data_IF_638586342162
#
_entry.id   IF_638586342162
#
_cell.length_a   1.000
_cell.length_b   1.000
_cell.length_c   1.000
_cell.angle_alpha   90.00
_cell.angle_beta   90.00
_cell.angle_gamma   90.00
#
_symmetry.space_group_name_H-M   'P 1'
#
loop_
_entity.id
_entity.type
_entity.pdbx_description
1 polymer ?
#
# COMPACT_ATOMS: atom_id res chain seq x y z
N UNK A 1 -29.01 -5.14 -22.19
CA UNK A 1 -28.93 -4.84 -20.32
C UNK A 1 -27.60 -4.30 -20.03
N UNK A 2 -26.98 -3.74 -19.46
CA UNK A 2 -25.39 -3.12 -19.05
C UNK A 2 -24.77 -3.91 -18.25
N UNK A 3 -23.60 -4.26 -18.74
CA UNK A 3 -22.25 -4.96 -17.50
C UNK A 3 -21.75 -3.87 -16.80
N UNK A 4 -21.00 -3.81 -15.66
CA UNK A 4 -20.62 -3.23 -14.54
C UNK A 4 -19.00 -3.86 -14.29
N UNK A 5 -18.30 -3.93 -14.62
CA UNK A 5 -16.78 -4.68 -14.43
C UNK A 5 -16.13 -3.79 -12.80
N UNK A 6 -16.42 -4.59 -11.77
CA UNK A 6 -15.43 -4.80 -10.78
C UNK A 6 -14.27 -5.03 -11.07
N UNK A 7 -13.18 -4.01 -10.89
CA UNK A 7 -11.61 -4.29 -10.74
C UNK A 7 -11.20 -4.03 -9.32
N UNK A 8 -10.16 -3.06 -9.16
CA UNK A 8 -9.88 -2.76 -7.80
C UNK A 8 -10.57 -2.00 -6.97
N UNK A 9 -11.89 -2.04 -7.04
CA UNK A 9 -12.79 -1.45 -6.36
C UNK A 9 -14.00 -1.94 -5.94
N UNK A 10 -13.84 -3.22 -4.91
CA UNK A 10 -14.40 -4.00 -4.51
C UNK A 10 -15.37 -3.35 -3.26
N UNK A 11 -16.46 -2.64 -3.90
CA UNK A 11 -17.41 -1.62 -2.57
C UNK A 11 -18.76 -1.88 -3.92
N UNK A 12 -19.55 -1.15 -2.72
CA UNK A 12 -21.05 -1.10 -3.17
C UNK A 12 -20.92 0.91 -3.56
N UNK A 13 -20.80 1.40 -2.22
CA UNK A 13 -20.84 3.04 -2.29
C UNK A 13 -19.42 3.74 -2.84
N UNK A 14 -20.04 4.79 -3.05
CA UNK A 14 -19.47 5.25 -3.94
C UNK A 14 -18.02 5.29 -4.86
N UNK A 15 -19.00 4.08 -5.70
CA UNK A 15 -18.59 3.56 -7.04
C UNK A 15 -19.09 4.23 -7.87
N UNK A 16 -18.65 4.90 -9.19
CA UNK A 16 -19.23 5.92 -10.06
C UNK A 16 -19.32 5.30 -11.44
N UNK A 17 -18.34 4.08 -11.75
CA UNK A 17 -19.32 3.40 -12.59
C UNK A 17 -19.96 2.60 -12.58
N UNK A 18 -20.06 1.81 -11.30
CA UNK A 18 -21.54 1.23 -11.03
C UNK A 18 -22.67 2.25 -11.02
N UNK A 19 -22.87 3.38 -10.38
CA UNK A 19 -23.70 4.12 -10.54
C UNK A 19 -24.40 4.80 -12.00
N UNK A 20 -23.12 4.50 -12.63
CA UNK A 20 -23.61 4.97 -14.10
C UNK A 20 -24.26 4.25 -14.88
N UNK A 21 -23.49 3.03 -14.46
CA UNK A 21 -24.17 1.72 -15.31
C UNK A 21 -25.50 1.20 -14.83
N UNK A 22 -25.88 1.48 -13.85
CA UNK A 22 -27.15 1.16 -12.92
C UNK A 22 -28.31 2.31 -13.05
N UNK A 23 -27.47 3.15 -13.91
CA UNK A 23 -28.59 4.67 -13.39
C UNK A 23 -29.26 4.46 -15.08
N UNK A 24 -28.23 3.31 -16.34
CA UNK A 24 -28.87 4.05 -17.39
C UNK A 24 -29.74 2.89 -17.85
N UNK A 25 -29.44 1.68 -17.45
CA UNK A 25 -30.02 0.49 -17.86
C UNK A 25 -29.43 -0.40 -16.27
N UNK A 26 -30.24 -1.79 -16.44
CA UNK A 26 -30.57 -2.60 -15.52
C UNK A 26 -29.16 -2.94 -15.85
N UNK A 27 -28.34 -3.57 -14.39
CA UNK A 27 -26.65 -3.73 -14.78
C UNK A 27 -26.28 -4.73 -13.85
N UNK A 28 -25.66 -6.12 -14.88
CA UNK A 28 -24.91 -7.18 -14.35
C UNK A 28 -23.80 -7.11 -13.95
N UNK A 29 -23.55 -7.09 -11.87
CA UNK A 29 -21.95 -7.06 -11.81
C UNK A 29 -21.07 -7.94 -12.03
N UNK A 30 -20.23 -7.45 -12.30
CA UNK A 30 -18.69 -8.86 -12.78
C UNK A 30 -17.61 -8.39 -12.24
N UNK A 31 -16.92 -9.44 -11.86
CA UNK A 31 -15.70 -9.42 -11.25
C UNK A 31 -14.53 -10.36 -12.61
N UNK A 32 -13.50 -10.16 -12.75
CA UNK A 32 -12.99 -10.88 -13.37
C UNK A 32 -11.33 -11.03 -13.06
N UNK A 33 -11.21 -12.30 -12.74
CA UNK A 33 -9.50 -12.92 -11.87
C UNK A 33 -8.85 -12.93 -13.33
N UNK A 34 -8.24 -12.17 -13.56
CA UNK A 34 -7.38 -11.65 -14.37
C UNK A 34 -5.50 -12.36 -13.90
N UNK A 35 -5.84 -13.10 -14.72
CA UNK A 35 -3.91 -13.80 -14.26
C UNK A 35 -2.88 -12.86 -14.10
N UNK A 36 -2.42 -11.92 -14.82
CA UNK A 36 -1.90 -10.48 -15.39
C UNK A 36 -2.14 -10.20 -14.17
N UNK A 37 -2.76 -9.77 -13.06
CA UNK A 37 -2.81 -8.75 -12.14
C UNK A 37 -2.51 -10.08 -11.11
N UNK A 38 -3.58 -10.80 -10.99
CA UNK A 38 -4.09 -11.89 -9.86
C UNK A 38 -2.52 -12.74 -9.62
N UNK A 39 -1.73 -13.38 -10.20
CA UNK A 39 -0.65 -14.49 -10.60
C UNK A 39 0.33 -13.39 -9.67
N UNK A 40 0.18 -11.77 -9.99
CA UNK A 40 1.16 -11.08 -8.92
C UNK A 40 1.25 -10.91 -7.92
N UNK A 41 0.29 -10.90 -7.11
CA UNK A 41 -0.21 -10.88 -5.79
C UNK A 41 0.62 -11.73 -4.90
N UNK A 42 1.02 -11.55 -3.51
CA UNK A 42 0.91 -11.95 -2.69
C UNK A 42 0.20 -13.01 -1.70
N UNK A 43 0.01 -14.02 -1.13
CA UNK A 43 -0.78 -14.81 -1.04
C UNK A 43 -1.48 -14.11 0.46
N UNK A 44 -0.90 -13.26 1.02
CA UNK A 44 -2.15 -12.32 2.26
C UNK A 44 -2.75 -11.34 1.39
N UNK A 45 -2.53 -10.83 0.11
CA UNK A 45 -2.99 -9.67 -0.84
C UNK A 45 -4.22 -10.71 -1.45
N UNK A 46 -3.68 -11.92 -1.55
CA UNK A 46 -4.79 -12.75 -2.51
C UNK A 46 -5.96 -12.85 -1.58
N UNK A 47 -5.73 -13.75 -0.16
CA UNK A 47 -6.22 -14.13 0.65
C UNK A 47 -7.68 -12.74 1.10
N UNK A 48 -6.95 -12.13 1.31
CA UNK A 48 -7.49 -10.59 1.63
C UNK A 48 -9.14 -10.32 0.55
N UNK A 49 -8.37 -10.41 -1.04
CA UNK A 49 -9.42 -10.04 -2.01
C UNK A 49 -10.19 -11.43 -2.16
N UNK A 50 -10.18 -12.40 -1.63
CA UNK A 50 -11.25 -12.77 -1.97
C UNK A 50 -12.24 -13.22 -0.88
N UNK A 51 -11.56 -12.76 0.33
CA UNK A 51 -12.73 -13.00 1.58
C UNK A 51 -13.38 -11.51 1.30
N UNK A 52 -12.82 -10.40 0.55
CA UNK A 52 -13.67 -9.50 0.07
C UNK A 52 -14.43 -9.61 -1.13
N UNK A 53 -14.33 -10.46 -1.65
CA UNK A 53 -15.28 -10.78 -3.15
C UNK A 53 -16.58 -11.25 -2.46
N UNK A 54 -16.04 -12.24 -1.26
CA UNK A 54 -17.06 -13.42 -0.68
C UNK A 54 -18.24 -11.99 0.26
N UNK A 55 -17.22 -11.22 0.85
CA UNK A 55 -18.36 -9.91 1.53
C UNK A 55 -19.25 -8.95 0.49
N UNK A 56 -18.35 -9.14 -1.08
CA UNK A 56 -19.30 -7.92 -1.95
C UNK A 56 -20.33 -8.84 -3.02
N UNK A 57 -20.16 -10.02 -2.78
CA UNK A 57 -21.08 -11.03 -3.16
C UNK A 57 -22.25 -11.29 -2.55
N UNK A 58 -22.03 -11.34 -1.12
CA UNK A 58 -23.26 -10.71 0.26
C UNK A 58 -24.30 -9.31 0.04
N UNK A 59 -23.30 -8.95 -0.14
CA UNK A 59 -23.86 -6.84 -0.31
C UNK A 59 -24.40 -6.58 -1.76
N UNK A 60 -24.55 -7.99 -2.88
CA UNK A 60 -25.26 -8.06 -3.61
C UNK A 60 -26.55 -8.91 -3.68
N UNK A 61 -26.32 -9.42 -3.12
CA UNK A 61 -27.51 -10.87 -2.58
C UNK A 61 -28.70 -9.57 -1.41
N UNK A 62 -28.06 -8.91 -0.57
CA UNK A 62 -28.53 -8.20 0.20
C UNK A 62 -29.78 -7.24 -0.94
N UNK A 63 -29.42 -6.88 -2.12
CA UNK A 63 -30.28 -6.19 -3.06
C UNK A 63 -30.79 -6.44 -4.24
N UNK A 64 -30.92 -7.56 -4.08
CA UNK A 64 -31.75 -8.58 -4.94
C UNK A 64 -30.85 -9.05 -6.37
N UNK A 65 -29.44 -9.02 -6.10
CA UNK A 65 -29.17 -9.15 -7.10
C UNK A 65 -27.75 -10.21 -7.01
N UNK A 66 -26.86 -10.58 -7.57
CA UNK A 66 -25.55 -11.24 -7.53
C UNK A 66 -24.45 -10.93 -7.57
N UNK A 67 -23.14 -11.53 -7.51
CA UNK A 67 -21.94 -11.18 -8.07
C UNK A 67 -21.47 -12.10 -9.10
N UNK A 68 -21.43 -12.33 -10.55
CA UNK A 68 -20.79 -13.04 -11.24
C UNK A 68 -18.89 -13.02 -10.93
N UNK A 69 -18.42 -13.93 -11.06
CA UNK A 69 -16.86 -13.98 -10.53
C UNK A 69 -16.58 -14.76 -11.91
N UNK A 70 -16.20 -14.53 -12.67
CA UNK A 70 -14.82 -15.32 -13.87
C UNK A 70 -13.51 -15.01 -13.95
N UNK A 71 -12.94 -16.71 -14.17
CA UNK A 71 -11.51 -16.40 -13.96
C UNK A 71 -10.98 -16.77 -15.55
N UNK A 72 -9.92 -15.75 -16.02
CA UNK A 72 -9.61 -15.92 -17.42
C UNK A 72 -9.04 -14.28 -17.48
N UNK A 73 -8.80 -14.38 -19.06
CA UNK A 73 -8.34 -12.91 -19.62
C UNK A 73 -9.55 -12.02 -19.91
N UNK A 74 -9.76 -10.77 -19.15
CA UNK A 74 -10.48 -9.72 -19.23
C UNK A 74 -11.45 -9.94 -20.28
N UNK A 75 -10.46 -9.71 -21.37
CA UNK A 75 -11.22 -9.42 -22.73
C UNK A 75 -12.25 -10.43 -23.02
N UNK A 76 -11.85 -11.76 -22.87
CA UNK A 76 -12.65 -12.96 -23.44
C UNK A 76 -13.87 -13.29 -22.62
N UNK A 77 -13.58 -13.46 -20.85
CA UNK A 77 -14.65 -13.49 -20.32
C UNK A 77 -15.20 -12.34 -20.98
N UNK A 78 -15.30 -10.79 -21.18
CA UNK A 78 -16.30 -10.19 -20.93
C UNK A 78 -16.93 -10.23 -22.66
N UNK A 79 -16.04 -11.00 -23.95
CA UNK A 79 -16.86 -10.64 -24.68
C UNK A 79 -18.04 -12.00 -24.73
N UNK A 80 -17.61 -13.00 -23.94
CA UNK A 80 -18.77 -14.37 -23.40
C UNK A 80 -20.01 -13.46 -22.61
N UNK A 81 -19.91 -12.37 -22.02
CA UNK A 81 -20.90 -11.75 -21.19
C UNK A 81 -21.41 -11.08 -21.84
N UNK A 82 -20.45 -10.78 -22.68
CA UNK A 82 -21.86 -9.38 -23.55
C UNK A 82 -22.33 -10.44 -24.43
N UNK A 83 -22.40 -11.39 -25.36
CA UNK A 83 -23.22 -12.68 -25.67
C UNK A 83 -24.06 -13.11 -24.69
N UNK A 84 -23.64 -13.60 -23.57
CA UNK A 84 -24.91 -13.72 -22.71
C UNK A 84 -25.56 -13.16 -22.01
N UNK A 85 -25.49 -11.72 -21.97
CA UNK A 85 -26.59 -10.71 -21.70
C UNK A 85 -27.19 -10.08 -21.85
N UNK A 86 -26.72 -9.82 -23.58
CA UNK A 86 -27.15 -8.90 -24.77
C UNK A 86 -26.79 -7.68 -24.01
N UNK A 87 -25.64 -7.74 -23.39
CA UNK A 87 -25.03 -6.04 -22.78
C UNK A 87 -24.72 -5.29 -24.24
N UNK A 88 -25.51 -3.98 -24.27
CA UNK A 88 -25.26 -2.68 -24.52
C UNK A 88 -24.14 -1.82 -24.66
N UNK A 89 -23.27 -2.17 -22.97
CA UNK A 89 -22.24 -1.12 -22.45
C UNK A 89 -21.55 -2.16 -21.65
N UNK A 90 -20.40 -2.01 -21.33
CA UNK A 90 -19.35 -2.55 -20.74
C UNK A 90 -18.90 -0.93 -19.24
N UNK A 91 -19.15 -0.68 -18.16
CA UNK A 91 -18.79 0.69 -17.43
C UNK A 91 -17.94 -0.35 -16.31
N UNK A 92 -16.62 0.13 -16.48
CA UNK A 92 -15.88 -0.15 -15.18
C UNK A 92 -14.89 1.30 -14.72
N UNK A 93 -14.16 1.10 -13.60
CA UNK A 93 -13.01 1.81 -12.84
C UNK A 93 -11.60 1.75 -13.35
N UNK A 94 -11.24 2.65 -14.41
CA UNK A 94 -9.97 3.21 -14.64
C UNK A 94 -8.90 3.06 -13.69
N UNK A 95 -7.73 2.09 -14.55
CA UNK A 95 -6.46 1.84 -13.53
C UNK A 95 -5.38 2.63 -14.17
N UNK A 96 -4.56 2.81 -13.04
CA UNK A 96 -2.82 3.59 -13.92
C UNK A 96 -2.12 3.15 -13.68
N UNK A 97 -1.93 1.47 -13.31
CA UNK A 97 -0.61 0.90 -13.43
C UNK A 97 -0.66 0.08 -15.15
N UNK A 98 0.59 -0.10 -15.21
CA UNK A 98 0.78 -0.91 -16.58
C UNK A 98 -0.09 -1.65 -17.09
N UNK A 99 -0.03 -2.62 -16.49
CA UNK A 99 -1.06 -3.68 -16.76
C UNK A 99 -2.31 -3.69 -16.63
N UNK A 100 -3.02 -2.54 -16.11
CA UNK A 100 -4.23 -2.38 -15.56
C UNK A 100 -4.74 -1.25 -17.05
N UNK A 101 -3.68 -0.46 -17.49
CA UNK A 101 -4.21 0.37 -18.44
C UNK A 101 -3.77 -0.88 -19.48
N UNK A 102 -3.29 -1.96 -20.06
CA UNK A 102 -3.27 -2.54 -21.13
C UNK A 102 -4.60 -3.27 -21.43
N UNK A 103 -4.95 -3.76 -20.27
CA UNK A 103 -6.34 -4.37 -19.67
C UNK A 103 -7.47 -3.85 -20.29
N UNK A 104 -7.39 -2.16 -19.70
CA UNK A 104 -8.57 -0.99 -20.01
C UNK A 104 -8.36 -0.86 -21.75
N UNK A 105 -7.67 -1.44 -22.14
CA UNK A 105 -7.08 -0.79 -23.88
C UNK A 105 -8.05 -2.29 -24.60
N UNK A 106 -7.61 -3.47 -23.81
CA UNK A 106 -8.40 -4.29 -24.40
C UNK A 106 -10.39 -4.60 -24.16
N UNK A 107 -10.36 -4.00 -22.90
CA UNK A 107 -11.56 -3.53 -22.97
C UNK A 107 -12.26 -2.69 -24.05
N UNK A 108 -11.52 -1.64 -23.98
CA UNK A 108 -12.12 -0.60 -25.06
C UNK A 108 -12.32 -0.84 -26.45
N UNK A 109 -11.44 -2.21 -26.61
CA UNK A 109 -11.22 -2.90 -28.34
C UNK A 109 -12.46 -3.92 -28.58
N UNK A 110 -13.67 -4.17 -27.71
CA UNK A 110 -14.02 -4.96 -27.60
C UNK A 110 -15.90 -4.52 -28.76
N UNK A 111 -16.17 -5.74 -29.47
CA UNK A 111 -17.51 -5.03 -30.25
C UNK A 111 -18.55 -4.46 -29.52
N UNK A 112 -18.59 -4.02 -27.89
CA UNK A 112 -19.94 -3.33 -26.88
C UNK A 112 -18.82 -1.96 -26.82
N UNK A 113 -20.14 -1.09 -26.54
CA UNK A 113 -19.50 0.24 -25.94
C UNK A 113 -18.93 -0.03 -24.88
N UNK A 114 -17.71 0.76 -24.47
CA UNK A 114 -17.20 0.61 -23.57
C UNK A 114 -16.80 2.00 -22.54
N UNK A 115 -17.39 2.21 -21.00
CA UNK A 115 -16.79 2.97 -20.86
C UNK A 115 -16.30 3.00 -18.79
N UNK A 116 -15.11 3.43 -19.33
CA UNK A 116 -14.27 3.29 -18.45
C UNK A 116 -14.54 4.54 -17.63
N UNK A 117 -14.59 5.10 -16.40
CA UNK A 117 -14.38 5.98 -15.38
C UNK A 117 -13.91 6.51 -14.32
N UNK A 118 -13.29 7.60 -13.68
CA UNK A 118 -12.60 8.06 -12.66
C UNK A 118 -13.26 7.12 -11.03
N UNK A 119 -12.59 6.44 -10.63
CA UNK A 119 -13.20 5.75 -9.81
C UNK A 119 -12.01 5.13 -8.17
N UNK A 120 -10.94 4.85 -8.20
CA UNK A 120 -9.88 4.76 -7.01
C UNK A 120 -9.06 5.82 -6.77
N UNK A 121 -9.02 7.21 -7.42
CA UNK A 121 -7.95 8.09 -7.15
C UNK A 121 -9.06 9.40 -7.52
N UNK A 122 -8.61 10.57 -6.26
CA UNK A 122 -9.51 11.63 -5.90
C UNK A 122 -9.25 12.39 -6.94
N UNK A 123 -7.80 12.67 -7.76
CA UNK A 123 -7.69 13.42 -9.28
C UNK A 123 -6.64 12.64 -9.71
N UNK A 124 -7.03 12.06 -11.41
CA UNK A 124 -6.68 11.30 -12.29
C UNK A 124 -4.81 11.83 -12.13
N UNK A 125 -4.18 10.87 -13.08
CA UNK A 125 -2.80 11.76 -13.33
C UNK A 125 -2.79 12.62 -14.90
N UNK A 126 -4.22 12.49 -15.56
CA UNK A 126 -4.38 13.20 -16.63
C UNK A 126 -4.95 14.74 -16.09
N UNK A 127 -5.59 14.99 -15.14
CA UNK A 127 -5.59 16.18 -14.57
C UNK A 127 -4.27 16.74 -14.28
N UNK A 128 -3.28 16.50 -14.20
CA UNK A 128 -2.21 17.16 -13.63
C UNK A 128 -1.32 17.83 -14.55
N UNK A 129 -0.89 18.90 -14.75
CA UNK A 129 -0.11 19.77 -15.70
C UNK A 129 1.28 19.08 -16.35
N UNK A 130 2.24 18.39 -14.96
CA UNK A 130 3.26 18.00 -15.37
C UNK A 130 3.21 16.56 -14.86
N UNK A 131 4.78 15.88 -15.11
CA UNK A 131 5.26 15.11 -14.13
C UNK A 131 5.87 15.66 -12.80
N UNK A 132 6.21 14.95 -11.51
CA UNK A 132 6.93 16.10 -10.72
C UNK A 132 7.74 15.02 -10.15
N UNK A 133 9.09 15.68 -9.74
CA UNK A 133 9.95 15.11 -9.24
C UNK A 133 9.87 15.35 -7.41
N UNK A 134 8.95 15.69 -7.14
CA UNK A 134 8.67 15.93 -5.44
C UNK A 134 7.51 16.21 -5.34
N UNK A 135 6.86 15.84 -4.35
CA UNK A 135 6.01 15.96 -3.82
C UNK A 135 4.98 17.39 -3.31
N UNK A 136 5.66 18.15 -3.02
CA UNK A 136 5.25 19.53 -2.66
C UNK A 136 4.79 20.19 -3.87
N UNK A 137 5.47 19.99 -5.35
CA UNK A 137 4.71 20.86 -6.03
C UNK A 137 3.16 20.28 -6.27
N UNK A 138 3.15 18.79 -6.66
CA UNK A 138 2.20 17.49 -6.82
C UNK A 138 1.39 17.86 -5.73
N UNK A 139 1.16 18.12 -4.72
CA UNK A 139 0.69 18.60 -3.77
C UNK A 139 -0.45 19.66 -3.60
N UNK A 140 0.51 20.34 -4.40
CA UNK A 140 -0.35 22.22 -4.31
C UNK A 140 -1.19 22.19 -5.30
N UNK A 141 -1.12 21.27 -6.69
CA UNK A 141 -1.63 21.07 -7.91
C UNK A 141 -2.62 20.18 -7.72
N UNK A 142 -2.90 18.47 -6.64
CA UNK A 142 -3.67 18.50 -6.27
C UNK A 142 -4.85 18.66 -5.52
N UNK A 143 -4.47 19.82 -4.87
CA UNK A 143 -5.20 20.73 -3.76
C UNK A 143 -6.43 21.98 -4.77
N UNK A 144 -5.57 22.23 -5.80
CA UNK A 144 -6.45 23.09 -6.75
C UNK A 144 -7.43 21.95 -7.74
N UNK A 145 -7.79 20.56 -7.87
CA UNK A 145 -8.31 19.84 -8.66
C UNK A 145 -9.54 20.00 -7.81
N UNK A 146 -10.87 20.41 -9.11
CA UNK A 146 -11.77 19.79 -8.50
C UNK A 146 -11.77 18.58 -8.33
N UNK A 147 -12.50 17.92 -7.14
CA UNK A 147 -12.84 16.64 -6.70
C UNK A 147 -14.50 16.09 -7.18
N UNK A 148 -14.27 14.86 -7.68
CA UNK A 148 -15.84 14.67 -7.84
C UNK A 148 -16.67 14.41 -6.60
N UNK A 149 -17.46 14.64 -6.41
CA UNK A 149 -18.40 14.15 -5.41
C UNK A 149 -18.75 12.84 -5.02
N UNK A 150 -18.89 12.77 -3.82
CA UNK A 150 -19.61 10.97 -3.23
C UNK A 150 -20.62 10.61 -5.14
N UNK A 151 -20.67 9.17 -5.34
CA UNK A 151 -21.54 8.53 -6.12
C UNK A 151 -22.79 8.52 -4.82
N UNK A 152 -24.20 8.07 -5.88
CA UNK A 152 -25.16 7.65 -4.83
C UNK A 152 -24.97 6.58 -5.10
N UNK A 153 -25.80 5.54 -4.09
CA UNK A 153 -25.90 4.13 -4.73
C UNK A 153 -26.57 3.78 -5.90
N UNK A 154 -26.35 2.53 -6.00
CA UNK A 154 -26.99 1.73 -7.82
C UNK A 154 -28.05 1.90 -7.03
N UNK A 155 -29.10 1.54 -7.78
CA UNK A 155 -30.64 1.60 -8.40
C UNK A 155 -30.83 -0.10 -9.37
N UNK A 156 -30.99 0.18 -10.53
CA UNK A 156 -30.99 -0.63 -11.70
C UNK A 156 -30.43 -2.33 -11.53
N UNK A 157 -30.10 -3.10 -10.64
CA UNK A 157 -29.56 -4.13 -10.56
C UNK A 157 -30.02 -5.92 -11.01
N UNK A 158 -29.22 -6.07 -12.12
CA UNK A 158 -29.82 -7.35 -12.40
C UNK A 158 -30.21 -8.32 -11.47
N UNK A 159 -31.16 -9.20 -11.67
CA UNK A 159 -31.46 -10.43 -10.67
C UNK A 159 -30.59 -11.11 -11.32
N UNK A 160 -29.52 -11.62 -10.97
CA UNK A 160 -28.41 -12.55 -11.22
C UNK A 160 -27.91 -13.48 -10.14
N UNK A 161 -27.71 -14.56 -9.89
CA UNK A 161 -27.46 -15.05 -8.66
C UNK A 161 -25.76 -15.18 -8.81
N UNK A 162 -25.29 -14.91 -7.56
CA UNK A 162 -23.62 -14.78 -7.22
C UNK A 162 -22.84 -16.37 -7.80
N UNK A 163 -22.02 -16.26 -8.68
CA UNK A 163 -21.14 -17.35 -8.80
C UNK A 163 -19.97 -17.15 -8.43
N UNK A 164 -19.79 -17.65 -6.62
CA UNK A 164 -18.69 -16.92 -5.92
C UNK A 164 -17.76 -18.46 -6.37
N UNK A 165 -16.69 -18.58 -6.77
CA UNK A 165 -15.87 -19.51 -6.83
C UNK A 165 -15.09 -20.28 -5.23
N UNK A 166 -14.72 -21.61 -5.16
CA UNK A 166 -14.26 -21.87 -3.96
C UNK A 166 -13.04 -21.29 -3.87
N UNK A 167 -12.60 -20.33 -3.23
CA UNK A 167 -11.15 -19.69 -3.32
C UNK A 167 -10.35 -20.14 -1.54
N UNK A 168 -9.25 -19.98 -2.36
CA UNK A 168 -8.67 -20.21 -1.21
C UNK A 168 -7.90 -18.84 -0.28
N UNK A 169 -8.37 -18.81 0.38
CA UNK A 169 -9.04 -17.79 1.30
C UNK A 169 -7.64 -18.14 2.97
N UNK A 170 -6.79 -18.80 2.50
CA UNK A 170 -5.77 -19.07 3.77
C UNK A 170 -5.11 -17.89 3.55
N UNK A 171 -4.94 -17.65 4.51
CA UNK A 171 -3.19 -16.33 4.75
C UNK A 171 -2.46 -16.46 5.81
N UNK A 172 -1.19 -16.35 4.96
CA UNK A 172 -0.10 -16.93 6.20
C UNK A 172 0.14 -15.88 7.11
N UNK A 173 -0.60 -15.25 7.12
CA UNK A 173 -0.22 -14.11 8.09
C UNK A 173 -1.41 -13.72 8.84
N UNK A 174 -1.98 -13.07 10.12
CA UNK A 174 -3.02 -12.52 10.18
C UNK A 174 -3.27 -11.08 10.28
N UNK A 175 -4.29 -11.12 9.29
CA UNK A 175 -4.76 -10.44 8.49
C UNK A 175 -6.43 -10.10 9.02
N UNK A 176 -6.92 -8.59 8.92
CA UNK A 176 -8.02 -7.99 9.44
C UNK A 176 -9.27 -9.19 8.69
N UNK A 177 -10.02 -8.71 8.99
CA UNK A 177 -11.51 -8.73 8.50
C UNK A 177 -12.15 -8.24 6.89
N UNK A 178 -11.92 -8.57 5.99
CA UNK A 178 -11.92 -7.72 4.37
C UNK A 178 -13.60 -7.44 4.02
N UNK A 179 -13.87 -6.31 3.36
CA UNK A 179 -15.06 -5.93 2.52
C UNK A 179 -15.25 -4.86 2.98
N UNK A 180 -15.95 -3.75 2.79
CA UNK A 180 -16.79 -2.59 2.55
C UNK A 180 -17.17 -2.19 4.19
N UNK A 181 -17.79 -3.21 4.88
CA UNK A 181 -18.48 -2.62 6.24
C UNK A 181 -17.46 -2.69 7.42
N UNK A 182 -16.16 -3.88 6.99
CA UNK A 182 -15.45 -3.44 8.27
C UNK A 182 -14.14 -3.09 7.85
N UNK A 183 -13.89 -2.08 6.77
CA UNK A 183 -13.08 -0.89 5.69
C UNK A 183 -14.17 0.45 6.54
N UNK A 184 -15.06 0.59 6.68
CA UNK A 184 -16.23 2.13 7.45
C UNK A 184 -16.20 2.13 8.56
N UNK A 185 -16.33 0.85 9.34
CA UNK A 185 -16.02 0.82 10.60
C UNK A 185 -14.43 0.95 11.47
N UNK A 186 -13.51 0.86 10.85
CA UNK A 186 -12.14 1.10 10.87
C UNK A 186 -12.20 2.60 10.60
N UNK A 187 -12.57 2.91 9.55
CA UNK A 187 -12.18 4.58 9.29
C UNK A 187 -13.37 5.45 10.18
N UNK A 188 -14.56 5.42 10.72
CA UNK A 188 -15.40 5.96 11.68
C UNK A 188 -14.41 5.83 12.78
N UNK A 189 -14.08 4.51 13.51
CA UNK A 189 -12.78 4.58 14.31
C UNK A 189 -12.47 5.11 14.85
N UNK A 190 -11.12 5.01 13.62
CA UNK A 190 -9.92 6.36 13.67
C UNK A 190 -10.60 8.12 13.10
N UNK A 191 -11.28 8.15 12.32
CA UNK A 191 -11.73 9.40 12.49
C UNK A 191 -12.42 10.35 13.59
N UNK A 192 -13.22 9.26 14.25
CA UNK A 192 -13.63 10.33 15.71
C UNK A 192 -12.53 10.13 16.99
N UNK A 193 -11.91 8.71 16.72
CA UNK A 193 -11.11 8.68 18.00
C UNK A 193 -9.88 9.04 18.61
N UNK A 194 -9.27 9.25 17.23
CA UNK A 194 -7.98 9.12 16.97
C UNK A 194 -7.09 10.31 15.87
N UNK A 195 -7.96 10.33 14.86
CA UNK A 195 -7.56 11.18 13.47
C UNK A 195 -7.21 12.79 14.01
N UNK A 196 -7.77 13.33 15.42
CA UNK A 196 -7.41 14.74 15.61
C UNK A 196 -5.75 14.71 16.53
N UNK A 197 -5.19 13.75 16.62
CA UNK A 197 -3.87 13.44 17.16
C UNK A 197 -2.41 12.69 16.03
N UNK A 198 -3.54 12.52 14.56
CA UNK A 198 -2.58 12.01 13.45
C UNK A 198 -1.22 12.50 13.57
N UNK A 199 -1.05 13.70 13.37
CA UNK A 199 0.01 14.24 12.85
C UNK A 199 1.45 14.35 13.91
N UNK A 200 0.64 14.49 15.29
CA UNK A 200 1.56 13.73 16.29
C UNK A 200 1.86 12.62 16.77
N UNK A 201 1.06 11.56 16.79
CA UNK A 201 1.22 10.30 16.96
C UNK A 201 1.77 9.29 15.98
N UNK A 202 1.26 9.66 14.88
CA UNK A 202 1.74 8.36 13.75
C UNK A 202 3.00 7.92 13.43
N UNK A 203 4.05 8.96 14.36
CA UNK A 203 5.35 8.14 14.31
C UNK A 203 5.64 7.40 15.90
N UNK A 204 4.63 6.97 16.48
CA UNK A 204 4.59 6.57 17.64
C UNK A 204 4.10 5.43 17.16
N UNK A 205 5.75 3.86 17.44
CA UNK A 205 5.50 3.01 17.21
C UNK A 205 4.79 1.57 17.94
N UNK A 206 4.90 2.38 18.97
CA UNK A 206 4.75 1.33 20.50
C UNK A 206 3.13 1.48 20.63
N UNK A 207 2.75 2.52 20.14
CA UNK A 207 0.77 3.25 19.59
C UNK A 207 0.37 2.76 18.46
N UNK A 208 0.06 1.89 17.52
CA UNK A 208 -0.19 1.75 16.20
C UNK A 208 -1.85 1.79 16.31
N UNK A 209 -2.79 2.40 17.11
CA UNK A 209 -3.87 3.03 17.47
C UNK A 209 -4.05 4.18 15.99
N UNK A 210 -3.05 5.04 16.76
CA UNK A 210 -2.80 6.59 15.89
C UNK A 210 -2.87 6.52 14.19
N UNK A 211 -2.94 5.14 13.90
CA UNK A 211 -2.62 5.29 12.07
C UNK A 211 -3.63 4.30 11.94
N UNK A 212 -4.27 5.06 10.94
CA UNK A 212 -5.87 3.89 10.23
C UNK A 212 -5.86 2.66 10.16
N UNK A 213 -4.88 2.22 9.52
CA UNK A 213 -4.62 0.56 9.16
C UNK A 213 -5.67 0.90 7.67
N UNK A 214 -6.12 1.61 6.85
CA UNK A 214 -6.75 1.56 5.66
C UNK A 214 -6.12 1.25 4.42
N UNK A 215 -4.94 1.14 4.25
CA UNK A 215 -4.03 0.69 3.24
C UNK A 215 -4.36 -0.44 3.01
N UNK A 216 -4.82 -1.67 3.51
CA UNK A 216 -5.27 -2.61 2.75
C UNK A 216 -6.80 -2.70 2.45
N UNK A 217 -7.33 -1.98 2.34
CA UNK A 217 -8.79 -1.29 2.25
C UNK A 217 -9.00 -0.72 0.97
N UNK A 218 -8.20 0.35 0.83
CA UNK A 218 -7.80 1.41 -0.40
C UNK A 218 -7.42 0.13 -1.36
N UNK A 219 -6.18 -1.04 -1.24
CA UNK A 219 -5.48 -1.37 -2.19
C UNK A 219 -6.56 -2.47 -2.61
N UNK A 220 -7.42 -3.11 -1.90
CA UNK A 220 -8.51 -4.04 -2.67
C UNK A 220 -9.62 -2.60 -2.89
N UNK A 221 -9.62 -1.86 -3.07
CA UNK A 221 -10.59 -0.48 -3.14
C UNK A 221 -12.07 -1.18 -2.78
N UNK A 222 -11.93 -1.58 -1.12
CA UNK A 222 -13.21 -1.56 -0.89
C UNK A 222 -13.42 -0.82 0.31
N UNK A 223 -12.96 0.39 0.30
CA UNK A 223 -13.69 1.87 0.96
C UNK A 223 -13.22 3.05 -0.72
N UNK A 224 -14.05 3.85 -0.57
CA UNK A 224 -14.10 4.82 -1.65
C UNK A 224 -13.45 6.10 -0.94
N UNK A 225 -12.30 6.53 -1.49
CA UNK A 225 -11.05 7.76 -1.33
C UNK A 225 -11.90 8.96 -1.15
N UNK A 226 -13.60 9.17 -1.72
CA UNK A 226 -13.75 10.25 -1.73
C UNK A 226 -14.65 10.76 -0.59
N UNK A 227 -15.43 9.08 0.10
CA UNK A 227 -16.02 9.58 1.32
C UNK A 227 -14.66 9.80 2.78
N UNK A 228 -13.49 9.18 2.48
CA UNK A 228 -12.50 9.60 3.74
C UNK A 228 -12.52 11.05 3.64
N UNK A 229 -12.05 11.47 2.30
CA UNK A 229 -11.69 13.09 1.64
C UNK A 229 -13.07 13.94 1.94
N UNK A 230 -14.07 13.68 1.90
CA UNK A 230 -15.43 14.40 2.04
C UNK A 230 -15.59 14.89 3.75
N UNK A 231 -14.94 13.31 4.49
CA UNK A 231 -15.28 13.42 5.98
C UNK A 231 -14.27 14.71 6.84
N UNK A 232 -12.96 13.79 5.91
CA UNK A 232 -11.96 15.34 6.72
C UNK A 232 -12.74 16.56 6.27
N UNK A 233 -12.85 17.16 5.08
CA UNK A 233 -12.59 18.00 4.73
C UNK A 233 -13.91 18.89 5.89
N UNK A 234 -14.95 18.36 5.66
CA UNK A 234 -16.31 18.50 7.03
C UNK A 234 -15.22 18.44 8.07
N UNK A 235 -14.64 18.00 8.91
CA UNK A 235 -13.98 17.83 9.69
C UNK A 235 -12.99 18.92 9.82
N UNK A 236 -12.41 19.78 8.80
CA UNK A 236 -11.46 21.01 8.86
C UNK A 236 -12.49 22.24 8.86
N UNK A 237 -13.59 22.10 7.66
CA UNK A 237 -14.70 23.08 7.85
C UNK A 237 -15.20 23.25 9.29
N UNK A 238 -15.53 23.05 10.00
CA UNK A 238 -16.20 22.65 10.96
C UNK A 238 -15.28 22.83 12.39
N UNK A 239 -14.19 22.48 12.41
CA UNK A 239 -13.35 22.67 13.47
C UNK A 239 -12.26 24.05 13.95
N UNK A 240 -12.99 24.53 15.11
CA UNK A 240 -12.50 26.07 15.47
C UNK A 240 -10.95 25.40 15.93
N UNK A 241 -10.47 24.45 16.58
CA UNK A 241 -9.22 23.91 17.56
C UNK A 241 -7.95 23.60 16.23
N UNK A 242 -6.91 24.97 16.15
CA UNK A 242 -6.34 24.84 15.09
C UNK A 242 -4.95 23.38 14.89
N UNK A 243 -4.80 23.10 16.10
CA UNK A 243 -4.41 21.49 16.42
C UNK A 243 -4.80 20.48 15.78
N UNK A 244 -6.65 20.32 15.99
CA UNK A 244 -7.24 19.64 15.50
C UNK A 244 -7.39 19.40 13.90
N UNK A 245 -7.04 20.72 13.40
CA UNK A 245 -7.57 21.08 11.68
C UNK A 245 -5.74 20.82 11.10
N UNK A 246 -4.44 20.80 12.19
CA UNK A 246 -3.34 20.48 11.50
C UNK A 246 -3.31 19.05 11.84
N UNK A 247 -3.80 18.31 12.71
CA UNK A 247 -3.46 17.09 12.84
C UNK A 247 -4.81 16.01 11.11
N UNK A 248 -5.91 16.60 10.64
CA UNK A 248 -6.80 16.54 9.72
C UNK A 248 -5.93 17.30 8.20
N UNK A 249 -5.44 18.01 8.28
CA UNK A 249 -4.97 18.33 7.03
C UNK A 249 -3.55 17.34 6.67
N UNK A 250 -2.84 16.71 7.85
CA UNK A 250 -1.85 15.96 7.63
C UNK A 250 -2.23 14.41 7.06
N UNK A 251 -3.70 14.21 8.19
CA UNK A 251 -3.87 12.96 7.27
C UNK A 251 -4.51 12.72 5.69
N UNK A 252 -4.57 14.33 5.16
CA UNK A 252 -5.28 14.63 3.91
C UNK A 252 -4.26 14.47 3.15
N UNK A 253 -2.99 14.77 3.81
CA UNK A 253 -1.62 14.89 3.25
C UNK A 253 -1.43 13.53 2.31
N UNK A 254 -1.51 12.94 3.49
CA UNK A 254 -1.08 10.83 3.22
C UNK A 254 -2.24 9.91 2.23
N UNK A 255 -2.99 10.83 2.34
CA UNK A 255 -4.30 10.40 1.05
C UNK A 255 -3.87 10.74 -0.09
N UNK A 256 -2.92 12.25 -0.50
CA UNK A 256 -2.50 12.30 -1.91
C UNK A 256 -0.62 11.56 -1.94
N UNK A 257 -0.16 11.11 -0.41
CA UNK A 257 1.09 10.66 -0.73
C UNK A 257 0.71 9.25 -1.92
N UNK A 258 -0.35 8.51 -1.57
CA UNK A 258 -0.67 7.50 -2.08
C UNK A 258 -1.20 8.05 -3.82
N UNK A 259 -1.78 9.17 -3.94
CA UNK A 259 -1.88 9.37 -5.33
C UNK A 259 -0.79 9.76 -5.84
N UNK A 260 0.35 10.43 -5.53
CA UNK A 260 1.87 11.00 -5.82
C UNK A 260 2.20 9.71 -6.70
N UNK A 261 2.14 8.75 -5.74
CA UNK A 261 3.13 7.29 -6.74
C UNK A 261 2.19 7.26 -7.62
N UNK A 262 1.03 7.14 -7.39
CA UNK A 262 0.23 6.63 -9.08
C UNK A 262 0.78 7.46 -9.93
N UNK A 263 0.55 9.07 -9.85
CA UNK A 263 1.33 10.12 -10.81
C UNK A 263 2.54 9.87 -11.10
N UNK A 264 3.74 9.05 -10.44
CA UNK A 264 5.12 9.25 -10.95
C UNK A 264 4.67 7.87 -11.49
N UNK A 265 4.28 7.04 -11.34
CA UNK A 265 4.18 5.09 -12.40
C UNK A 265 3.02 5.42 -13.37
N UNK A 266 2.33 6.68 -13.35
CA UNK A 266 1.35 6.76 -14.72
C UNK A 266 2.11 7.11 -15.81
N UNK A 267 3.15 8.15 -15.31
CA UNK A 267 4.13 8.74 -16.56
C UNK A 267 5.27 8.22 -16.72
N UNK A 268 6.19 7.30 -15.88
CA UNK A 268 6.96 6.48 -15.64
C UNK A 268 6.93 4.74 -15.12
N UNK A 269 6.23 4.54 -16.49
CA UNK A 269 5.67 2.56 -16.35
C UNK A 269 7.37 1.78 -15.96
N UNK A 270 8.37 2.53 -16.65
CA UNK A 270 9.49 1.21 -16.65
C UNK A 270 9.96 1.60 -14.89
N UNK A 271 9.74 2.55 -13.77
CA UNK A 271 9.88 2.71 -12.61
C UNK A 271 9.30 1.24 -11.49
N UNK A 272 8.53 0.78 -12.28
CA UNK A 272 8.16 -0.69 -11.68
C UNK A 272 9.46 -2.00 -11.40
N UNK A 273 10.77 -1.49 -12.16
CA UNK A 273 11.33 -2.30 -12.82
C UNK A 273 12.87 -1.82 -12.80
N UNK A 274 12.57 -0.59 -13.07
CA UNK A 274 14.07 0.83 -13.16
C UNK A 274 14.08 1.62 -12.13
N UNK A 275 15.52 1.95 -11.86
CA UNK A 275 15.80 3.18 -11.16
C UNK A 275 14.48 4.16 -11.81
N UNK A 276 13.74 5.48 -11.49
CA UNK A 276 13.32 6.49 -11.73
C UNK A 276 14.52 7.66 -11.95
N UNK A 277 15.22 7.75 -11.08
CA UNK A 277 16.21 8.71 -11.37
C UNK A 277 17.02 8.33 -12.21
N UNK A 278 17.96 8.82 -13.17
CA UNK A 278 19.20 8.33 -14.21
C UNK A 278 20.31 8.88 -12.81
N UNK A 279 21.00 7.18 -12.70
CA UNK A 279 22.56 7.89 -11.66
C UNK A 279 23.39 7.49 -12.57
N UNK A 280 24.58 8.65 -12.34
CA UNK A 280 25.68 8.42 -13.28
C UNK A 280 26.63 7.14 -13.69
N UNK A 281 26.64 6.65 -12.16
CA UNK A 281 27.63 5.29 -12.86
C UNK A 281 26.46 4.17 -11.73
N UNK A 282 26.51 3.08 -12.46
CA UNK A 282 25.88 1.68 -11.55
C UNK A 282 25.89 1.98 -10.34
N UNK A 283 24.60 1.77 -9.51
CA UNK A 283 24.71 1.15 -7.90
C UNK A 283 25.59 -0.02 -7.44
N UNK A 284 26.99 -0.47 -7.07
CA UNK A 284 27.63 -1.63 -7.30
C UNK A 284 26.89 -2.18 -5.66
N UNK A 285 25.66 -2.66 -6.03
CA UNK A 285 25.00 -3.65 -4.78
C UNK A 285 25.31 -5.05 -4.67
N UNK A 286 25.61 -5.35 -2.97
CA UNK A 286 26.47 -6.19 -2.57
C UNK A 286 25.14 -7.14 -2.10
N UNK A 287 24.68 -7.96 -3.46
CA UNK A 287 23.69 -8.84 -3.16
C UNK A 287 23.93 -10.30 -2.66
N UNK A 288 24.70 -10.07 -1.44
CA UNK A 288 24.74 -11.25 -0.65
C UNK A 288 23.55 -11.99 0.08
N UNK A 289 23.89 -13.57 -0.30
CA UNK A 289 22.40 -14.41 0.14
C UNK A 289 22.00 -14.38 1.76
N UNK A 290 23.08 -14.21 2.57
CA UNK A 290 23.22 -15.11 3.97
C UNK A 290 22.39 -13.11 4.72
N UNK A 291 23.59 -11.90 4.11
CA UNK A 291 22.16 -10.91 4.86
C UNK A 291 21.09 -10.95 4.55
N UNK A 292 21.05 -11.06 3.46
CA UNK A 292 19.28 -10.90 2.76
C UNK A 292 18.50 -12.04 3.16
N UNK A 293 18.99 -13.26 3.62
CA UNK A 293 18.03 -14.22 4.38
C UNK A 293 18.03 -13.54 5.74
N UNK A 294 18.91 -13.06 6.97
CA UNK A 294 18.96 -12.13 7.92
C UNK A 294 17.85 -11.54 8.25
N UNK A 295 17.84 -10.70 7.46
CA UNK A 295 16.88 -9.64 7.15
C UNK A 295 15.08 -9.74 6.71
N UNK A 296 15.08 -10.98 5.79
CA UNK A 296 13.90 -11.63 5.69
C UNK A 296 13.59 -12.12 6.57
N UNK A 297 14.38 -13.04 7.48
CA UNK A 297 13.75 -13.72 8.52
C UNK A 297 13.84 -12.78 10.06
N UNK A 298 14.04 -11.43 10.09
CA UNK A 298 14.25 -10.51 11.39
C UNK A 298 15.24 -10.99 12.21
N UNK A 299 16.71 -11.63 11.83
CA UNK A 299 17.65 -12.28 12.84
C UNK A 299 18.84 -11.24 12.36
N UNK A 300 18.64 -10.03 12.40
CA UNK A 300 19.66 -9.12 12.11
C UNK A 300 20.69 -8.54 12.92
N UNK A 301 20.03 -8.89 14.07
CA UNK A 301 20.42 -8.45 15.82
C UNK A 301 21.17 -6.45 15.72
N UNK A 302 19.59 -6.09 14.59
CA UNK A 302 19.21 -4.75 14.80
C UNK A 302 17.83 -5.04 15.69
N UNK A 303 17.38 -4.61 16.51
CA UNK A 303 16.19 -5.10 17.26
C UNK A 303 14.99 -4.01 16.61
N UNK A 304 15.06 -3.02 16.20
CA UNK A 304 14.08 -2.18 15.77
C UNK A 304 13.68 -2.58 14.17
N UNK A 305 14.78 -3.44 13.46
CA UNK A 305 14.92 -3.45 11.99
C UNK A 305 14.53 -5.17 12.37
N UNK A 306 14.54 -5.86 13.22
CA UNK A 306 14.34 -7.44 13.43
C UNK A 306 12.50 -7.57 13.84
N UNK A 307 12.08 -6.77 14.35
CA UNK A 307 10.18 -6.18 14.79
C UNK A 307 10.04 -5.75 13.75
N UNK A 308 10.69 -4.97 12.77
CA UNK A 308 9.72 -4.05 11.58
C UNK A 308 9.55 -5.69 11.13
N UNK A 309 10.81 -6.41 10.20
CA UNK A 309 10.65 -8.04 9.63
C UNK A 309 9.53 -8.97 10.16
N UNK A 310 9.77 -9.11 11.94
CA UNK A 310 8.92 -9.64 12.36
C UNK A 310 7.04 -9.29 12.15
N UNK A 311 6.95 -7.74 12.41
CA UNK A 311 5.69 -7.49 12.53
C UNK A 311 5.28 -7.68 10.83
N UNK A 312 5.80 -7.47 9.68
CA UNK A 312 5.33 -7.94 8.35
C UNK A 312 5.18 -9.55 8.36
N UNK A 313 5.95 -10.36 8.72
CA UNK A 313 5.62 -11.63 8.47
C UNK A 313 4.16 -12.26 8.90
N UNK A 314 4.29 -11.84 10.12
CA UNK A 314 3.49 -11.97 11.18
C UNK A 314 1.95 -12.02 11.27
N UNK A 315 1.57 -10.25 10.39
CA UNK A 315 0.96 -9.60 10.36
C UNK A 315 0.01 -9.38 8.79
N UNK A 316 1.31 -9.51 8.21
CA UNK A 316 1.41 -8.76 6.70
C UNK A 316 1.05 -7.42 6.59
N UNK A 317 1.49 -6.66 7.52
CA UNK A 317 1.70 -5.29 7.74
C UNK A 317 2.74 -4.98 8.51
N UNK A 318 3.14 -4.11 7.95
CA UNK A 318 4.40 -3.04 8.93
C UNK A 318 4.18 -1.78 9.11
N UNK A 319 4.16 -0.84 10.23
CA UNK A 319 4.00 0.43 10.21
C UNK A 319 4.70 1.03 9.31
N UNK A 320 4.25 2.59 8.92
CA UNK A 320 5.13 2.94 7.55
C UNK A 320 6.59 3.69 8.37
N UNK A 321 7.09 3.80 9.76
CA UNK A 321 8.07 4.25 10.27
C UNK A 321 9.42 2.73 9.85
N UNK A 322 8.52 1.80 10.15
CA UNK A 322 9.19 0.57 10.44
C UNK A 322 9.59 0.30 8.74
N UNK A 323 8.86 0.39 7.95
CA UNK A 323 8.93 0.38 6.48
C UNK A 323 9.72 1.06 6.05
N UNK A 324 10.24 2.61 6.42
CA UNK A 324 11.41 3.38 6.00
C UNK A 324 12.82 2.78 6.71
N UNK A 325 12.62 2.14 7.81
CA UNK A 325 13.80 1.71 8.74
C UNK A 325 14.28 0.20 7.97
N UNK A 326 13.69 -0.71 7.35
CA UNK A 326 13.78 -1.56 7.48
C UNK A 326 14.55 -2.03 5.90
N UNK A 327 13.66 -0.94 5.20
CA UNK A 327 13.88 -0.55 3.74
C UNK A 327 15.43 0.15 3.58
N UNK A 328 15.94 1.10 4.35
CA UNK A 328 17.20 1.77 4.72
C UNK A 328 18.10 1.08 4.70
N UNK A 329 17.69 0.03 5.51
CA UNK A 329 18.79 -1.10 6.24
C UNK A 329 19.59 -1.69 5.03
N UNK A 330 18.59 -2.71 4.51
CA UNK A 330 18.62 -3.19 3.52
C UNK A 330 19.61 -2.80 2.23
N UNK A 331 19.26 -1.44 2.01
CA UNK A 331 19.76 -0.98 0.71
C UNK A 331 20.82 -0.24 1.04
N UNK A 332 21.11 0.51 2.44
CA UNK A 332 22.16 1.25 2.75
C UNK A 332 23.25 0.47 3.79
N UNK A 333 23.26 -0.50 4.02
CA UNK A 333 23.82 -1.05 5.45
C UNK A 333 24.43 -1.97 4.74
N UNK A 334 23.06 -3.11 4.30
CA UNK A 334 23.50 -4.24 3.83
C UNK A 334 24.00 -4.71 2.26
N UNK A 335 23.98 -2.87 1.62
CA UNK A 335 23.71 -2.76 0.28
C UNK A 335 23.11 -3.68 -0.88
N UNK A 336 22.24 -3.88 -0.63
CA UNK A 336 21.28 -5.06 -1.07
C UNK A 336 20.36 -4.08 -1.69
N UNK A 337 19.89 -4.43 -3.51
CA UNK A 337 19.19 -3.83 -4.32
C UNK A 337 17.64 -3.99 -3.93
N UNK A 338 17.00 -2.51 -3.44
CA UNK A 338 16.09 -2.65 -3.35
C UNK A 338 14.87 -3.60 -3.91
N UNK A 339 14.97 -3.99 -4.89
CA UNK A 339 13.98 -4.65 -5.85
C UNK A 339 13.78 -5.87 -5.38
N UNK A 340 14.93 -6.91 -4.14
CA UNK A 340 14.87 -7.19 -3.65
C UNK A 340 13.62 -7.56 -2.04
N UNK A 341 13.55 -6.65 -1.75
CA UNK A 341 13.37 -6.25 -0.63
C UNK A 341 11.70 -5.89 -0.88
N UNK A 342 11.52 -5.06 -2.38
CA UNK A 342 9.97 -4.95 -2.97
C UNK A 342 9.33 -5.71 -3.58
N UNK A 343 10.19 -7.09 -3.68
CA UNK A 343 9.70 -8.75 -3.96
C UNK A 343 8.88 -9.22 -2.41
N UNK A 344 9.99 -9.43 -1.71
CA UNK A 344 10.41 -9.35 -0.05
C UNK A 344 8.52 -8.82 0.22
N UNK A 345 8.49 -7.48 -0.27
CA UNK A 345 6.96 -6.70 0.64
C UNK A 345 5.97 -7.05 -0.06
N UNK A 346 5.73 -7.40 -1.72
CA UNK A 346 4.95 -7.67 -2.45
C UNK A 346 4.43 -9.23 -2.11
N UNK A 347 5.10 -9.94 -1.70
CA UNK A 347 4.66 -11.49 -1.02
C UNK A 347 4.07 -11.50 0.25
N UNK A 348 4.60 -10.52 1.19
CA UNK A 348 3.68 -10.75 2.87
C UNK A 348 2.98 -9.46 2.58
N UNK A 349 2.70 -8.45 1.89
CA UNK A 349 2.02 -7.46 2.77
C UNK A 349 0.15 -7.56 2.06
N UNK A 350 -0.63 -7.56 3.00
CA UNK A 350 -1.89 -7.62 2.41
C UNK A 350 -2.37 -6.23 1.87
N UNK A 351 -1.97 -4.75 1.79
CA UNK A 351 -1.82 -3.48 1.88
C UNK A 351 -1.13 -3.74 0.16
N UNK A 352 -0.30 -4.81 0.01
CA UNK A 352 0.81 -4.26 -1.10
C UNK A 352 -0.10 -3.69 -2.82
N UNK A 353 0.10 -2.69 -2.51
CA UNK A 353 -0.34 -1.83 -4.11
C UNK A 353 1.43 -1.11 -4.47
N UNK A 354 1.17 -1.66 -5.88
CA UNK A 354 3.16 -1.74 -6.94
C UNK A 354 3.00 0.23 -7.03
N UNK A 355 2.45 1.16 -7.17
CA UNK A 355 2.47 2.51 -7.27
C UNK A 355 3.46 3.02 -5.62
N UNK A 356 2.53 2.36 -4.36
CA UNK A 356 3.03 2.62 -3.35
C UNK A 356 3.94 1.82 -2.78
N UNK A 357 4.50 0.77 -3.00
CA UNK A 357 5.62 -0.16 -2.45
C UNK A 357 6.35 0.21 -3.60
N UNK A 358 6.56 0.29 -4.81
CA UNK A 358 8.13 0.63 -5.73
C UNK A 358 8.17 2.08 -5.33
N UNK A 359 7.55 3.09 -5.26
CA UNK A 359 7.54 4.59 -4.48
C UNK A 359 8.28 4.69 -3.58
N UNK A 360 8.12 3.74 -2.35
CA UNK A 360 8.27 3.80 -0.81
C UNK A 360 9.83 3.44 -0.97
N UNK A 361 10.12 2.04 -1.52
CA UNK A 361 11.70 1.44 -2.14
C UNK A 361 12.46 1.97 -2.35
N UNK A 362 12.14 2.52 -3.39
CA UNK A 362 12.57 3.88 -4.38
C UNK A 362 12.91 5.11 -4.05
N UNK A 363 12.34 5.49 -2.79
CA UNK A 363 12.80 6.55 -2.13
C UNK A 363 13.71 5.87 -1.00
N UNK A 364 13.68 4.99 -0.24
CA UNK A 364 14.51 4.97 0.66
C UNK A 364 15.68 4.12 -0.26
N UNK A 365 16.11 3.76 -1.25
CA UNK A 365 17.40 3.94 -2.00
C UNK A 365 18.07 5.14 -2.53
N UNK A 366 17.09 5.72 -2.49
CA UNK A 366 17.68 7.38 -3.45
C UNK A 366 17.73 7.10 -5.27
N UNK A 367 17.02 6.43 -5.07
CA UNK A 367 16.79 6.19 -6.83
C UNK A 367 15.22 6.37 -7.46
N UNK A 368 14.62 7.11 -6.39
CA UNK A 368 13.09 7.41 -6.97
C UNK A 368 12.84 9.05 -6.66
N UNK A 369 11.99 9.48 -7.01
CA UNK A 369 11.45 10.99 -6.76
C UNK A 369 11.35 11.25 -4.88
N UNK A 370 11.16 12.48 -4.72
CA UNK A 370 11.81 13.27 -3.49
C UNK A 370 12.91 12.77 -2.96
N UNK A 371 13.91 12.54 -3.22
CA UNK A 371 14.95 11.86 -2.53
C UNK A 371 15.75 13.19 -2.38
N UNK A 372 16.62 13.16 -1.21
CA UNK A 372 17.61 13.89 -0.82
C UNK A 372 18.80 12.94 -1.33
N UNK A 373 20.29 13.33 -1.55
CA UNK A 373 21.40 13.15 -2.35
C UNK A 373 21.80 11.67 -1.74
N UNK A 374 21.75 11.29 -0.59
CA UNK A 374 21.90 10.08 0.37
C UNK A 374 21.28 10.43 1.59
N UNK A 375 20.30 9.32 1.94
CA UNK A 375 19.62 9.57 3.18
C UNK A 375 19.73 8.15 3.38
N UNK A 376 20.97 8.12 5.01
CA UNK A 376 20.48 6.59 5.72
C UNK A 376 20.21 6.84 7.00
N UNK A 377 19.20 5.79 7.08
CA UNK A 377 18.53 6.11 8.71
C UNK A 377 19.55 5.29 9.46
N UNK A 378 19.69 5.64 10.86
CA UNK A 378 20.20 4.97 11.87
C UNK A 378 19.04 4.22 12.10
N UNK A 379 19.03 2.77 12.59
CA UNK A 379 17.65 2.13 12.96
C UNK A 379 17.48 2.29 14.36
N UNK A 380 19.07 2.36 15.27
CA UNK A 380 19.14 2.61 16.78
C UNK A 380 18.91 4.01 17.25
N UNK A 381 18.67 5.31 16.30
CA UNK A 381 18.55 6.40 16.69
C UNK A 381 17.01 6.28 15.95
N UNK A 382 16.55 5.72 15.69
CA UNK A 382 15.29 5.55 15.15
C UNK A 382 14.04 4.63 16.30
N UNK A 383 14.51 3.65 16.44
CA UNK A 383 14.32 3.25 17.62
C UNK A 383 14.04 4.05 19.18
N UNK A 384 15.14 4.53 19.61
CA UNK A 384 15.39 5.36 20.71
C UNK A 384 14.42 6.48 20.53
N UNK A 385 14.20 6.87 19.56
CA UNK A 385 13.03 8.08 19.02
C UNK A 385 11.72 7.86 19.20
N UNK A 386 11.31 6.83 17.96
CA UNK A 386 10.03 6.06 18.15
C UNK A 386 9.43 5.02 18.84
N UNK A 387 9.95 5.07 19.42
CA UNK A 387 10.17 3.51 20.71
C UNK A 387 11.30 3.68 21.92
N UNK A 388 11.00 4.82 22.59
CA UNK A 388 11.53 4.87 23.93
C UNK A 388 11.60 3.73 24.76
N UNK A 389 10.52 3.30 25.03
CA UNK A 389 10.73 2.21 26.12
C UNK A 389 10.64 1.08 25.32
N UNK A 390 11.05 0.62 24.39
CA UNK A 390 11.48 -0.65 23.53
C UNK A 390 9.73 -0.86 23.32
N UNK A 391 8.97 -0.79 23.34
CA UNK A 391 7.29 -1.44 23.77
C UNK A 391 7.18 -1.94 22.47
N UNK A 392 7.72 -1.59 21.35
CA UNK A 392 7.19 -2.06 20.35
C UNK A 392 8.40 -3.10 19.83
N UNK A 393 9.38 -2.85 20.23
CA UNK A 393 10.53 -3.67 19.75
C UNK A 393 10.17 -5.21 21.02
N UNK A 394 10.47 -5.31 21.92
CA UNK A 394 9.34 -6.22 23.13
C UNK A 394 8.18 -7.14 22.57
N UNK A 395 7.31 -6.62 21.89
CA UNK A 395 6.36 -6.98 21.35
C UNK A 395 6.67 -8.14 20.53
N UNK A 396 7.77 -7.74 19.16
CA UNK A 396 7.76 -8.41 18.33
C UNK A 396 9.24 -8.85 18.48
N UNK A 397 9.97 -9.02 19.34
CA UNK A 397 11.25 -9.81 19.67
C UNK A 397 11.23 -10.43 21.06
N UNK A 398 10.20 -11.20 21.28
CA UNK A 398 9.94 -11.87 22.72
C UNK A 398 11.25 -11.75 23.72
N UNK A 399 12.41 -12.24 22.75
CA UNK A 399 13.74 -12.67 23.50
C UNK A 399 14.43 -11.68 24.37
N UNK A 400 13.98 -10.33 23.91
CA UNK A 400 14.55 -8.93 24.37
C UNK A 400 13.44 -8.37 25.55
N UNK A 401 12.62 -9.45 25.78
CA UNK A 401 11.29 -8.56 26.33
C UNK A 401 11.36 -7.93 28.07
N UNK A 402 12.45 -9.03 28.62
CA UNK A 402 12.86 -8.57 29.85
C UNK A 402 13.93 -7.82 30.48
N UNK A 403 14.87 -7.52 29.08
CA UNK A 403 15.59 -6.52 29.02
C UNK A 403 15.13 -4.90 29.41
N UNK A 404 16.09 -3.85 30.14
CA UNK A 404 15.47 -2.44 29.96
C UNK A 404 15.61 -1.80 29.03
N UNK A 405 14.97 -0.92 28.30
CA UNK A 405 14.95 -0.33 27.14
C UNK A 405 16.45 0.43 26.73
N UNK A 406 17.19 0.51 27.35
CA UNK A 406 18.29 1.07 27.18
C UNK A 406 19.19 0.18 26.76
N UNK A 407 19.72 -1.15 27.41
CA UNK A 407 20.48 -2.27 27.00
C UNK A 407 19.64 -2.61 25.80
N UNK A 408 18.51 -3.10 25.19
CA UNK A 408 17.92 -3.08 24.26
C UNK A 408 18.07 -1.72 22.76
N UNK A 409 18.17 -0.59 22.76
CA UNK A 409 18.30 0.06 21.83
C UNK A 409 20.00 0.43 21.41
N UNK A 410 20.58 -0.21 22.92
CA UNK A 410 22.50 -0.28 22.47
C UNK A 410 23.08 -1.64 21.97
N UNK A 411 22.20 -2.48 22.03
CA UNK A 411 22.31 -4.01 21.67
C UNK A 411 23.59 -3.99 20.51
N UNK A 412 23.25 -3.19 19.46
CA UNK A 412 24.14 -3.06 18.08
C UNK A 412 25.65 -2.33 18.50
N UNK A 413 25.45 -1.29 19.68
CA UNK A 413 26.48 -0.53 20.07
C UNK A 413 27.60 -1.48 21.23
N UNK A 414 26.62 -2.27 21.62
CA UNK A 414 27.86 -3.09 22.74
C UNK A 414 28.55 -4.32 22.42
N UNK A 415 29.56 -4.79 23.10
CA UNK A 415 30.77 -5.41 22.96
C UNK A 415 29.99 -6.90 22.85
N UNK A 416 30.42 -7.71 22.10
CA UNK A 416 29.82 -9.06 22.45
C UNK A 416 29.78 -9.95 23.54
N UNK A 417 31.09 -9.45 24.51
CA UNK A 417 31.29 -9.66 26.00
C UNK A 417 30.06 -9.34 26.73
N UNK A 418 29.53 -7.85 26.80
CA UNK A 418 28.45 -7.63 27.41
C UNK A 418 26.93 -7.95 26.84
N UNK A 419 27.05 -8.28 25.80
CA UNK A 419 25.53 -8.75 24.85
C UNK A 419 25.69 -10.09 25.75
N UNK A 420 26.46 -11.23 25.58
CA UNK A 420 26.32 -12.63 26.71
C UNK A 420 26.04 -12.74 27.82
N UNK A 421 26.15 -11.16 28.55
CA UNK A 421 26.18 -11.61 30.22
C UNK A 421 24.33 -11.55 30.24
N UNK A 422 23.58 -10.70 28.80
CA UNK A 422 21.78 -10.60 29.01
C UNK A 422 21.20 -12.14 29.02
N UNK A 423 22.20 -13.30 28.65
CA UNK A 423 21.61 -14.30 28.43
C UNK A 423 20.53 -14.75 28.03
N UNK A 424 20.73 -14.43 26.52
CA UNK A 424 19.22 -14.28 25.45
C UNK A 424 19.37 -14.54 24.16
N UNK A 425 18.81 -15.24 23.71
CA UNK A 425 19.00 -16.15 22.47
C UNK A 425 19.01 -14.90 20.97
N UNK A 426 18.77 -13.75 21.50
CA UNK A 426 18.36 -12.69 20.10
C UNK A 426 20.12 -12.88 19.76
N UNK A 427 20.14 -12.56 18.35
CA UNK A 427 21.25 -12.50 17.61
C UNK A 427 22.27 -11.61 17.59
N UNK A 428 23.21 -11.56 17.28
CA UNK A 428 24.26 -10.84 17.60
C UNK A 428 24.32 -9.87 16.15
N UNK A 429 24.67 -8.15 16.06
CA UNK A 429 24.43 -7.95 15.07
C UNK A 429 25.25 -8.68 13.61
N UNK A 430 24.75 -8.80 12.34
CA UNK A 430 25.51 -9.41 11.39
C UNK A 430 26.56 -8.96 10.28
N UNK A 431 26.41 -7.33 10.89
CA UNK A 431 27.67 -6.68 10.30
C UNK A 431 28.08 -5.85 11.23
N UNK A 432 29.10 -5.52 11.29
CA UNK A 432 29.91 -4.13 11.90
C UNK A 432 28.92 -2.48 11.23
N UNK A 433 27.99 -2.42 12.07
CA UNK A 433 27.10 -1.02 11.62
C UNK A 433 28.01 0.46 11.33
N UNK A 434 29.02 0.66 11.94
CA UNK A 434 29.86 1.72 11.74
C UNK A 434 30.58 1.78 10.26
N UNK A 435 31.00 0.39 10.38
CA UNK A 435 31.69 0.33 9.18
C UNK A 435 30.63 0.06 7.75
N UNK A 436 29.78 -0.84 7.74
CA UNK A 436 28.78 -0.87 7.02
C UNK A 436 27.71 1.28 6.53
N UNK A 437 27.67 1.79 7.61
CA UNK A 437 27.37 3.35 7.10
C UNK A 437 28.22 3.58 6.15
N UNK A 438 29.70 3.81 6.38
CA UNK A 438 30.43 4.68 6.13
C UNK A 438 30.16 3.34 4.29
N UNK A 439 30.78 2.28 4.51
CA UNK A 439 30.57 1.94 2.80
C UNK A 439 29.34 1.70 1.68
N UNK A 440 28.22 1.79 2.53
CA UNK A 440 26.71 2.06 1.73
C UNK A 440 27.05 3.46 1.36
N UNK A 441 27.14 4.63 2.42
CA UNK A 441 27.53 5.64 1.83
C UNK A 441 28.34 6.43 0.64
N UNK A 442 29.73 5.67 1.03
CA UNK A 442 30.43 5.78 -0.44
C UNK A 442 30.19 5.28 -1.50
N UNK A 443 29.37 3.74 -1.68
CA UNK A 443 28.62 3.12 -2.77
C UNK A 443 27.68 4.30 -3.30
N UNK A 444 26.77 5.07 -2.62
CA UNK A 444 25.83 6.04 -3.47
C UNK A 444 26.93 7.27 -3.73
N UNK A 445 28.24 7.07 -2.89
CA UNK A 445 28.93 8.81 -3.67
C UNK A 445 29.23 8.60 -4.73
N UNK A 446 30.15 7.62 -4.70
CA UNK A 446 30.48 6.91 -6.21
C UNK A 446 29.82 6.55 -7.08
N UNK A 447 28.07 5.89 -6.98
CA UNK A 447 27.35 5.63 -8.32
C UNK A 447 26.56 7.61 -8.52
N UNK A 448 26.46 8.43 -7.63
CA UNK A 448 26.45 9.73 -7.46
C UNK A 448 27.05 10.83 -8.61
N UNK A 449 29.03 10.09 -8.60
CA UNK A 449 29.42 10.89 -8.74
C UNK A 449 30.45 11.85 -8.62
N UNK A 450 30.10 11.96 -7.32
CA UNK A 450 30.95 12.71 -5.75
C UNK A 450 32.57 11.92 -5.68
N UNK A 451 33.53 12.55 -6.31
CA UNK A 451 34.72 12.32 -5.87
C UNK A 451 34.78 12.14 -4.97
#
# INVERSE_FOLDING_TARGET
>A
MNIFLHRNDLRIHDNRPLRAASKSSETVPVYIDDPRIENKNGVNKRAFRERGLEKLAEKYEERGSGLIIKQGKTKNELEGLVDEFDAEKVYYGRTYTPTGREIGKEIEALNVESQGMQNNLLVEPRQLSKEYDTFSPFYREWKKVKKASLAEKPENLADVKSEVPDFDTEARADIPEAGEDAALEKWEDFRDKRMSNYKDKRDDVANPEYVSKLSMYYSSGMLGKRKVLSDIENKINREDNSHHIKNYAKYRNEIAWGEFFYQVLYRNPQAVTENYRDIPKKIEWKNKSDELQAWKKGETGVPFVDAGMRQLVKKGYMHNRLRQNVASFLTKHLMIDWREGARFFRKHLVDHNTPSNNGGWQWSASTGTDSVSIRIFNPVKQGRQYDSHAEYIKRWVPELRELNPDSIHNWVEMGQKERNEYDTDYPDPIINFNQRYHMGKAMFEKALGYE
#
